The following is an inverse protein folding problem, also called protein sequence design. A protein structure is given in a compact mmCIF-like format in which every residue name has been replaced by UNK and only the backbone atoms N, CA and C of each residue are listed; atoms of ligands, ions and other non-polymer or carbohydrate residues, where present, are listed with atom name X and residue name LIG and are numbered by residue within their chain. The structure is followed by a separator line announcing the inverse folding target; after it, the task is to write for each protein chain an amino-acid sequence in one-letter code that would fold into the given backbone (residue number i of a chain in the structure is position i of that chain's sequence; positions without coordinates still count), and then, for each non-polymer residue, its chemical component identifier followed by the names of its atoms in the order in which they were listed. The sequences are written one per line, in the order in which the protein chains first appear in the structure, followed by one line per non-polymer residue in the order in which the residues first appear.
data_IF_607852039308
#
_entry.id   IF_607852039308
#
_cell.length_a   1.000
_cell.length_b   1.000
_cell.length_c   1.000
_cell.angle_alpha   90.00
_cell.angle_beta   90.00
_cell.angle_gamma   90.00
#
_symmetry.space_group_name_H-M   'P 1'
#
loop_
_entity.id
_entity.type
_entity.pdbx_description
1 polymer ?
#
# COMPACT_ATOMS: atom_id res chain seq x y z
N UNK A 1 5.45 22.16 0.28
CA UNK A 1 4.26 22.68 -0.58
C UNK A 1 4.86 24.24 -0.02
N UNK A 2 4.49 25.14 -1.68
CA UNK A 2 4.72 26.36 -1.60
C UNK A 2 3.66 26.87 -0.90
N UNK A 3 3.51 28.28 -0.09
CA UNK A 3 2.34 28.82 -0.24
C UNK A 3 2.94 30.75 -0.78
N UNK A 4 2.39 31.19 -1.71
CA UNK A 4 2.59 32.59 -1.89
C UNK A 4 1.98 33.53 -0.96
N UNK A 5 2.89 34.93 -1.27
CA UNK A 5 2.77 35.89 -0.62
C UNK A 5 1.02 36.29 -0.14
N UNK A 6 0.19 36.38 -1.21
CA UNK A 6 -1.24 36.07 -1.36
C UNK A 6 -1.90 35.40 -0.16
N UNK A 7 -1.84 34.12 -0.39
CA UNK A 7 -2.20 33.31 0.51
C UNK A 7 -2.28 33.78 2.25
N UNK A 8 -0.59 33.80 2.21
CA UNK A 8 0.06 33.99 3.16
C UNK A 8 -0.84 35.49 4.22
N UNK A 9 -1.12 36.47 3.35
CA UNK A 9 -1.13 37.88 3.54
C UNK A 9 -3.02 37.82 3.87
N UNK A 10 -3.81 36.83 3.37
CA UNK A 10 -4.74 36.21 3.85
C UNK A 10 -4.98 35.74 4.71
N UNK A 11 -3.84 34.83 5.30
CA UNK A 11 -3.91 34.59 6.83
C UNK A 11 -3.83 35.59 7.50
N UNK A 12 -2.92 36.95 7.02
CA UNK A 12 -2.71 38.08 8.32
C UNK A 12 -3.43 39.20 8.07
N UNK A 13 -4.26 40.06 7.30
CA UNK A 13 -5.11 40.80 7.23
C UNK A 13 -6.14 40.90 7.59
N UNK A 14 -6.58 41.87 8.61
CA UNK A 14 -7.88 41.74 8.74
C UNK A 14 -9.24 41.68 7.97
N UNK A 15 -9.27 40.26 7.14
CA UNK A 15 -10.63 39.85 6.88
C UNK A 15 -11.67 39.48 7.68
N UNK A 16 -12.91 38.88 6.59
CA UNK A 16 -14.15 38.57 7.55
C UNK A 16 -13.83 37.33 7.97
N UNK A 17 -14.25 36.77 9.11
CA UNK A 17 -14.11 35.37 9.42
C UNK A 17 -14.07 34.57 8.80
N UNK A 18 -14.66 34.30 7.63
CA UNK A 18 -15.29 33.54 6.92
C UNK A 18 -13.78 33.49 6.03
N UNK A 19 -13.46 34.80 5.54
CA UNK A 19 -11.77 33.81 4.95
C UNK A 19 -9.96 33.85 5.70
N UNK A 20 -10.61 34.40 6.80
CA UNK A 20 -9.65 33.65 8.20
C UNK A 20 -9.82 32.06 7.96
N UNK A 21 -10.71 32.01 8.15
CA UNK A 21 -11.24 30.19 8.71
C UNK A 21 -11.26 29.30 7.06
N UNK A 22 -11.31 29.90 5.93
CA UNK A 22 -11.18 29.14 4.87
C UNK A 22 -9.75 28.89 4.57
N UNK A 23 -8.96 29.93 4.58
CA UNK A 23 -7.29 29.60 4.57
C UNK A 23 -6.78 28.64 5.25
N UNK A 24 -7.18 28.88 6.65
CA UNK A 24 -6.92 27.51 7.50
C UNK A 24 -7.17 26.73 7.52
N UNK A 25 -8.38 26.22 6.96
CA UNK A 25 -9.39 25.27 6.54
C UNK A 25 -8.15 24.31 5.50
N UNK A 26 -7.78 25.10 4.31
CA UNK A 26 -6.79 24.67 3.18
C UNK A 26 -5.96 24.39 3.69
N UNK A 27 -5.17 25.14 4.75
CA UNK A 27 -3.83 24.90 4.92
C UNK A 27 -3.70 23.43 5.94
N UNK A 28 -4.69 23.23 6.63
CA UNK A 28 -4.72 22.14 7.49
C UNK A 28 -4.96 21.24 6.28
N UNK A 29 -5.82 21.45 5.83
CA UNK A 29 -6.02 20.35 4.77
C UNK A 29 -4.63 19.73 3.72
N UNK A 30 -4.63 20.46 3.34
CA UNK A 30 -2.75 20.58 2.64
C UNK A 30 -1.59 20.12 3.59
N UNK A 31 -1.45 20.50 4.82
CA UNK A 31 -0.96 19.97 5.93
C UNK A 31 -1.14 18.26 5.99
N UNK A 32 -2.39 18.51 6.43
CA UNK A 32 -2.68 16.37 6.44
C UNK A 32 -2.55 15.75 5.51
N UNK A 33 -2.85 16.29 4.05
CA UNK A 33 -2.18 15.72 2.86
C UNK A 33 -0.95 15.21 3.03
N UNK A 34 -0.28 15.88 3.20
CA UNK A 34 1.73 15.69 3.12
C UNK A 34 2.10 14.89 4.26
N UNK A 35 1.33 14.95 6.08
CA UNK A 35 1.25 14.29 6.52
C UNK A 35 1.08 12.58 6.41
N UNK A 36 -0.15 12.40 5.39
CA UNK A 36 -0.82 11.26 5.41
C UNK A 36 -0.16 11.06 4.09
N UNK A 37 0.43 11.31 2.79
CA UNK A 37 0.87 10.68 2.17
C UNK A 37 2.74 10.00 3.13
N UNK A 38 3.42 10.90 3.97
CA UNK A 38 4.70 10.11 4.65
C UNK A 38 3.71 9.39 4.93
N UNK A 39 2.78 9.12 6.31
CA UNK A 39 2.45 7.51 6.40
C UNK A 39 2.13 6.54 5.59
N UNK A 40 1.43 7.11 4.44
CA UNK A 40 1.24 5.87 3.38
C UNK A 40 2.12 5.19 3.09
N UNK A 41 3.62 6.05 3.03
CA UNK A 41 4.80 5.64 2.12
C UNK A 41 5.48 4.51 3.30
N UNK A 42 5.37 5.07 4.57
CA UNK A 42 5.54 4.18 5.86
C UNK A 42 5.40 2.55 5.49
N UNK A 43 3.55 3.05 5.49
CA UNK A 43 2.91 1.57 5.22
C UNK A 43 3.51 0.60 4.14
N UNK A 44 3.62 1.52 3.08
CA UNK A 44 3.93 1.22 1.60
C UNK A 44 5.34 0.08 1.95
N UNK A 45 5.82 1.10 2.53
CA UNK A 45 7.59 -0.16 2.79
C UNK A 45 7.67 -1.36 3.58
N UNK A 46 6.43 -0.99 4.96
CA UNK A 46 6.31 -2.34 5.72
C UNK A 46 5.51 -2.90 4.94
N UNK A 47 4.74 -3.18 4.19
CA UNK A 47 3.90 -3.88 3.48
C UNK A 47 4.70 -4.74 2.67
N UNK A 48 5.76 -3.65 1.71
CA UNK A 48 6.47 -4.48 1.11
C UNK A 48 7.19 -5.75 1.55
N UNK A 49 8.21 -4.86 3.05
CA UNK A 49 9.15 -5.88 3.42
C UNK A 49 8.61 -7.15 3.63
N UNK A 50 6.94 -7.25 4.30
CA UNK A 50 6.57 -8.20 4.69
C UNK A 50 6.11 -9.35 3.26
N UNK A 51 5.66 -8.96 2.45
CA UNK A 51 4.79 -9.36 1.52
C UNK A 51 6.15 -9.79 0.46
N UNK A 52 7.00 -9.21 0.09
CA UNK A 52 7.96 -9.00 -1.17
C UNK A 52 9.11 -9.34 -0.13
N UNK A 53 9.34 -9.24 0.75
CA UNK A 53 11.23 -9.69 1.68
C UNK A 53 12.00 -8.03 1.29
N UNK A 54 11.30 -7.36 -0.10
CA UNK A 54 12.25 -6.30 -0.16
C UNK A 54 11.62 -5.27 -0.60
N UNK A 55 11.90 -3.67 -0.72
CA UNK A 55 11.40 -2.98 -1.64
C UNK A 55 12.25 -2.25 -2.53
N UNK A 56 12.00 -1.67 -3.45
CA UNK A 56 12.86 -0.62 -4.45
C UNK A 56 12.06 0.52 -4.98
N UNK A 57 12.95 1.44 -4.75
CA UNK A 57 12.52 3.16 -4.80
C UNK A 57 14.03 3.49 -5.70
N UNK A 58 13.00 3.89 -7.34
CA UNK A 58 13.54 5.23 -7.83
C UNK A 58 12.92 6.06 -8.16
N UNK A 59 13.33 7.43 -7.93
CA UNK A 59 13.14 8.72 -8.34
C UNK A 59 13.31 8.86 -9.68
N UNK A 60 12.99 10.03 -10.31
CA UNK A 60 13.31 10.49 -11.81
C UNK A 60 14.54 11.29 -12.09
N UNK A 61 14.92 11.62 -10.63
CA UNK A 61 16.09 12.26 -10.50
C UNK A 61 17.66 11.45 -10.74
N UNK A 62 17.23 10.14 -10.72
CA UNK A 62 18.18 9.07 -10.73
C UNK A 62 18.74 8.59 -9.61
N UNK A 63 17.83 8.86 -8.34
CA UNK A 63 18.20 8.44 -6.75
C UNK A 63 17.59 6.99 -6.80
N UNK A 64 18.24 6.13 -6.56
CA UNK A 64 17.92 4.67 -6.89
C UNK A 64 17.96 3.95 -5.36
N UNK A 65 16.91 3.56 -4.26
CA UNK A 65 16.84 2.80 -3.31
C UNK A 65 16.77 1.49 -3.48
N UNK A 66 17.45 0.47 -3.43
CA UNK A 66 16.88 -1.07 -2.61
C UNK A 66 17.61 -1.39 -1.36
N UNK A 67 16.49 -1.97 -0.92
CA UNK A 67 16.73 -2.53 0.68
C UNK A 67 15.81 -4.00 0.69
N UNK A 68 17.13 -4.97 0.96
CA UNK A 68 16.69 -6.25 0.19
C UNK A 68 16.65 -6.73 2.24
N UNK A 69 15.95 -7.48 2.75
CA UNK A 69 15.36 -7.69 3.98
C UNK A 69 16.61 -9.59 4.22
N UNK A 70 16.96 -9.89 2.93
CA UNK A 70 17.10 -11.24 2.84
C UNK A 70 16.37 -12.58 3.80
N UNK A 71 14.81 -12.23 3.43
CA UNK A 71 14.34 -13.50 4.30
C UNK A 71 14.21 -14.62 2.81
N UNK A 72 14.35 -15.91 3.98
CA UNK A 72 14.48 -16.73 2.76
C UNK A 72 13.70 -17.08 1.71
N UNK A 73 13.95 -17.82 0.93
CA UNK A 73 13.25 -17.79 0.07
C UNK A 73 12.31 -18.86 0.33
N UNK A 74 12.49 -19.90 1.12
CA UNK A 74 11.67 -20.98 2.13
C UNK A 74 10.32 -20.75 2.89
N UNK A 75 10.43 -19.18 2.77
CA UNK A 75 9.35 -18.67 3.47
C UNK A 75 8.68 -17.39 2.72
N UNK A 76 9.08 -17.38 1.57
CA UNK A 76 8.46 -16.67 0.39
C UNK A 76 8.02 -17.57 -0.41
N UNK A 77 6.72 -18.22 -0.68
CA UNK A 77 6.22 -19.54 -0.75
C UNK A 77 5.16 -19.07 -2.41
N UNK A 78 5.35 -19.80 -3.53
CA UNK A 78 4.52 -19.51 -4.75
C UNK A 78 3.87 -20.61 -4.95
N UNK A 79 2.69 -20.71 -4.72
CA UNK A 79 1.75 -22.43 -4.58
C UNK A 79 1.38 -22.57 -6.83
N UNK A 80 2.12 -23.53 -6.77
CA UNK A 80 1.77 -23.76 -8.61
C UNK A 80 0.35 -23.89 -8.65
N UNK A 81 0.01 -24.24 -9.85
CA UNK A 81 -1.04 -23.67 -10.38
C UNK A 81 -2.34 -24.62 -10.02
N UNK A 82 -1.92 -26.20 -9.55
CA UNK A 82 -2.76 -27.07 -8.92
C UNK A 82 -2.77 -26.34 -7.88
N UNK A 83 -2.44 -25.86 -6.74
CA UNK A 83 -2.19 -25.72 -5.27
C UNK A 83 -2.94 -24.55 -5.16
N UNK A 84 -3.41 -23.28 -6.00
CA UNK A 84 -4.02 -21.81 -5.77
C UNK A 84 -5.19 -22.06 -4.84
N UNK A 85 -5.40 -21.21 -3.98
CA UNK A 85 -6.36 -21.20 -3.22
C UNK A 85 -7.74 -20.61 -3.73
N UNK A 86 -7.63 -20.20 -4.95
CA UNK A 86 -8.82 -19.35 -5.88
C UNK A 86 -9.26 -20.62 -6.59
N UNK A 87 -8.10 -21.42 -7.56
CA UNK A 87 -8.69 -22.24 -8.81
C UNK A 87 -8.18 -23.92 -8.50
N UNK A 88 -7.33 -23.71 -7.84
CA UNK A 88 -6.18 -25.37 -7.76
C UNK A 88 -7.10 -25.98 -7.46
N UNK A 89 -7.23 -27.22 -7.99
CA UNK A 89 -8.21 -28.73 -7.84
C UNK A 89 -7.44 -29.71 -6.51
N UNK A 90 -6.31 -29.28 -6.35
CA UNK A 90 -5.37 -29.93 -5.70
C UNK A 90 -5.03 -29.03 -4.17
N UNK A 91 -5.65 -27.68 -3.99
CA UNK A 91 -5.67 -26.84 -3.05
C UNK A 91 -5.68 -27.44 -1.34
N UNK A 92 -4.56 -26.93 -0.33
CA UNK A 92 -4.57 -27.48 0.72
C UNK A 92 -4.82 -26.18 1.63
N UNK A 93 -5.56 -25.78 2.01
CA UNK A 93 -4.81 -24.49 2.69
C UNK A 93 -4.83 -24.81 4.35
N UNK A 94 -5.57 -25.52 4.96
CA UNK A 94 -5.01 -26.13 6.08
C UNK A 94 -3.45 -26.27 5.94
N UNK A 95 -3.48 -27.41 5.58
CA UNK A 95 -2.25 -27.50 5.38
C UNK A 95 -1.00 -26.70 4.39
N UNK A 96 -1.08 -26.28 4.12
CA UNK A 96 -0.07 -24.90 3.62
C UNK A 96 0.11 -23.63 4.99
N UNK A 97 -1.12 -23.67 5.54
CA UNK A 97 -1.28 -22.78 6.66
C UNK A 97 -0.27 -23.45 8.26
N UNK A 98 -0.38 -24.95 7.85
CA UNK A 98 0.34 -25.78 9.49
C UNK A 98 1.76 -25.68 8.89
N UNK A 99 2.32 -25.43 7.46
CA UNK A 99 3.47 -26.04 7.06
C UNK A 99 3.81 -24.93 7.50
N UNK A 100 3.63 -23.78 6.56
CA UNK A 100 4.40 -22.38 7.10
C UNK A 100 4.63 -21.91 8.18
N UNK A 101 3.83 -22.43 9.50
CA UNK A 101 3.90 -21.98 10.90
C UNK A 101 5.07 -23.09 11.50
N UNK A 102 5.14 -24.53 10.97
CA UNK A 102 6.01 -25.09 11.36
C UNK A 102 7.48 -24.59 11.22
N UNK A 103 7.45 -24.55 10.10
CA UNK A 103 8.49 -23.84 9.43
C UNK A 103 9.41 -22.82 10.23
N UNK A 104 8.05 -21.76 10.42
CA UNK A 104 8.35 -20.43 11.21
C UNK A 104 9.56 -20.74 12.61
N UNK A 105 8.51 -21.72 13.21
CA UNK A 105 8.55 -22.43 14.51
C UNK A 105 10.27 -23.67 14.67
N UNK A 106 10.42 -23.81 13.65
CA UNK A 106 11.44 -24.82 13.37
C UNK A 106 12.99 -24.13 12.85
N UNK A 107 12.47 -22.95 11.99
CA UNK A 107 13.79 -21.99 11.96
C UNK A 107 13.88 -20.93 13.05
N UNK A 108 13.07 -19.87 13.64
CA UNK A 108 12.73 -18.94 14.75
C UNK A 108 12.54 -19.23 16.18
N UNK A 109 12.30 -20.48 16.48
CA UNK A 109 11.40 -20.99 17.50
C UNK A 109 9.76 -19.81 18.24
N UNK A 110 9.81 -18.61 16.96
CA UNK A 110 8.42 -18.34 17.02
C UNK A 110 7.28 -18.74 16.84
N UNK A 111 6.25 -18.21 17.69
CA UNK A 111 5.11 -18.60 17.53
C UNK A 111 4.53 -17.92 16.74
N UNK A 112 3.59 -18.04 15.57
CA UNK A 112 2.93 -17.50 14.59
C UNK A 112 1.95 -16.85 15.41
N UNK A 113 1.23 -15.61 15.92
CA UNK A 113 0.00 -15.06 16.32
C UNK A 113 -0.16 -14.35 15.70
N UNK A 114 -0.10 -14.01 14.21
CA UNK A 114 -0.65 -12.62 13.47
C UNK A 114 -0.81 -13.68 11.96
N UNK A 115 -1.60 -13.34 11.45
CA UNK A 115 -2.04 -13.84 9.91
C UNK A 115 -2.48 -12.23 9.37
N UNK A 116 -2.15 -12.20 8.20
CA UNK A 116 -2.69 -10.75 7.54
C UNK A 116 -2.95 -10.72 5.91
N UNK A 117 -3.85 -10.79 5.59
CA UNK A 117 -4.75 -10.42 4.41
C UNK A 117 -5.33 -9.49 3.93
N UNK A 118 -6.15 -9.87 2.70
CA UNK A 118 -7.24 -9.30 2.36
C UNK A 118 -8.77 -9.64 2.22
N UNK A 119 -9.55 -8.70 2.03
CA UNK A 119 -11.00 -9.28 1.62
C UNK A 119 -11.06 -10.49 0.49
N UNK A 120 -10.18 -10.40 -0.48
CA UNK A 120 -10.19 -10.93 -2.36
C UNK A 120 -9.34 -12.12 -1.54
N UNK A 121 -8.02 -12.66 -0.99
CA UNK A 121 -7.78 -13.82 -0.07
C UNK A 121 -8.95 -14.69 1.07
N UNK A 122 -9.21 -13.51 2.07
CA UNK A 122 -10.50 -14.39 2.84
C UNK A 122 -11.23 -15.26 1.57
N UNK A 123 -12.28 -13.78 0.96
CA UNK A 123 -12.97 -15.01 0.35
C UNK A 123 -12.80 -15.87 0.21
N UNK A 124 -11.11 -16.96 -0.32
CA UNK A 124 -10.55 -18.21 -0.94
C UNK A 124 -10.85 -18.98 0.61
N UNK A 125 -10.64 -18.15 1.68
CA UNK A 125 -10.42 -19.14 2.65
C UNK A 125 -11.91 -19.48 3.44
N UNK A 126 -12.73 -18.74 2.97
CA UNK A 126 -13.93 -18.70 3.26
C UNK A 126 -15.22 -19.43 2.70
N UNK A 127 -14.42 -19.89 1.40
CA UNK A 127 -15.62 -20.50 0.35
C UNK A 127 -14.88 -21.97 0.16
N UNK A 128 -13.80 -21.85 0.78
CA UNK A 128 -12.92 -23.34 0.75
C UNK A 128 -14.16 -24.75 1.08
N UNK A 129 -14.27 -25.75 0.82
CA UNK A 129 -15.07 -26.55 0.78
C UNK A 129 -14.76 -27.15 2.23
N UNK A 130 -13.38 -27.78 2.23
CA UNK A 130 -12.74 -28.66 3.44
C UNK A 130 -13.10 -27.67 4.70
N UNK A 131 -12.78 -26.47 4.94
CA UNK A 131 -13.27 -25.47 6.05
C UNK A 131 -14.52 -25.62 5.78
N UNK A 132 -15.30 -25.34 5.46
CA UNK A 132 -16.65 -25.51 5.23
C UNK A 132 -17.41 -26.79 6.22
N UNK A 133 -16.79 -27.62 5.50
CA UNK A 133 -16.99 -28.79 6.06
C UNK A 133 -16.64 -29.11 7.75
N UNK A 134 -15.33 -28.71 7.90
CA UNK A 134 -14.52 -28.78 9.61
C UNK A 134 -15.72 -27.84 10.18
N UNK A 135 -16.15 -26.72 9.90
CA UNK A 135 -17.10 -25.98 10.48
C UNK A 135 -18.56 -25.76 11.14
N UNK A 136 -19.07 -27.51 9.78
CA UNK A 136 -20.16 -27.45 9.64
C UNK A 136 -20.21 -28.63 11.04
N UNK A 137 -18.77 -29.44 10.96
CA UNK A 137 -18.69 -30.60 12.24
C UNK A 137 -17.98 -30.40 13.96
N UNK A 138 -17.37 -29.09 13.48
CA UNK A 138 -17.11 -28.76 15.29
C UNK A 138 -18.34 -27.88 15.11
N UNK A 139 -19.31 -27.83 16.52
CA UNK A 139 -19.96 -27.68 16.96
C UNK A 139 -20.02 -26.06 17.28
N UNK A 140 -19.65 -25.67 16.91
CA UNK A 140 -19.56 -24.07 16.50
C UNK A 140 -21.43 -23.68 16.12
N UNK A 141 -22.18 -23.48 16.87
CA UNK A 141 -23.87 -23.76 17.10
C UNK A 141 -23.67 -22.71 16.09
N UNK A 142 -25.29 -23.28 15.34
CA UNK A 142 -25.94 -22.47 14.81
C UNK A 142 -25.17 -21.27 13.44
N UNK A 143 -24.43 -21.60 12.64
CA UNK A 143 -24.20 -20.78 11.37
C UNK A 143 -23.11 -19.76 12.16
N UNK A 144 -22.57 -19.73 13.31
CA UNK A 144 -21.90 -18.46 13.34
C UNK A 144 -20.63 -17.83 12.98
N UNK A 145 -20.19 -18.72 11.71
CA UNK A 145 -19.45 -17.92 11.02
C UNK A 145 -19.79 -16.33 9.99
N UNK A 146 -21.21 -16.67 10.18
CA UNK A 146 -21.79 -15.07 9.06
C UNK A 146 -22.71 -14.79 10.31
N UNK A 147 -22.19 -14.86 11.89
CA UNK A 147 -22.72 -14.01 12.73
C UNK A 147 -21.70 -13.28 14.01
N UNK A 148 -21.86 -12.06 14.09
CA UNK A 148 -21.32 -10.66 15.31
C UNK A 148 -20.28 -10.37 14.47
N UNK A 149 -19.06 -10.28 14.93
CA UNK A 149 -18.25 -9.15 14.53
C UNK A 149 -17.46 -9.57 12.71
N UNK A 150 -18.77 -9.47 11.65
CA UNK A 150 -18.35 -9.80 10.43
C UNK A 150 -17.40 -8.79 10.05
N UNK A 151 -16.64 -9.38 9.01
CA UNK A 151 -16.26 -8.51 7.93
C UNK A 151 -17.33 -8.04 7.37
N UNK A 152 -16.68 -6.41 6.58
CA UNK A 152 -17.86 -6.02 6.08
C UNK A 152 -17.69 -5.86 4.54
N UNK A 153 -17.03 -6.54 3.91
CA UNK A 153 -17.39 -7.27 2.74
C UNK A 153 -17.33 -8.50 2.48
N UNK A 154 -16.51 -9.20 3.01
CA UNK A 154 -17.29 -11.07 3.21
C UNK A 154 -18.39 -11.65 3.50
N UNK A 155 -18.39 -10.88 4.70
CA UNK A 155 -19.74 -10.93 5.63
C UNK A 155 -19.49 -11.74 6.29
N UNK A 156 -18.50 -12.18 6.61
CA UNK A 156 -17.71 -13.52 7.59
C UNK A 156 -16.96 -13.04 8.83
N UNK A 157 -16.50 -13.89 9.81
CA UNK A 157 -16.26 -13.54 11.11
C UNK A 157 -14.82 -14.24 10.83
N UNK A 158 -13.64 -12.90 11.09
CA UNK A 158 -12.58 -13.94 11.17
C UNK A 158 -11.90 -14.37 11.87
N UNK A 159 -12.02 -13.98 13.14
CA UNK A 159 -11.68 -14.31 14.73
C UNK A 159 -12.23 -16.20 14.40
N UNK A 160 -13.27 -16.36 13.55
CA UNK A 160 -13.59 -18.07 14.02
C UNK A 160 -12.85 -18.75 13.18
N UNK A 161 -12.58 -18.33 11.75
CA UNK A 161 -11.55 -19.15 10.87
C UNK A 161 -9.99 -19.15 11.64
N UNK A 162 -9.56 -17.85 12.11
CA UNK A 162 -8.38 -17.39 12.73
C UNK A 162 -8.51 -18.72 13.87
N UNK A 163 -9.14 -19.20 15.09
CA UNK A 163 -9.59 -19.78 15.71
C UNK A 163 -9.64 -21.42 15.35
N UNK A 164 -10.19 -21.87 14.07
CA UNK A 164 -10.00 -22.86 14.01
C UNK A 164 -8.67 -23.44 13.07
N UNK A 165 -7.60 -22.20 12.73
CA UNK A 165 -6.53 -22.27 12.02
C UNK A 165 -5.52 -22.09 13.28
N UNK A 166 -5.60 -21.93 14.45
CA UNK A 166 -4.92 -21.63 15.00
C UNK A 166 -4.09 -20.51 15.28
N UNK A 167 -4.60 -19.39 14.98
CA UNK A 167 -3.76 -17.62 14.27
C UNK A 167 -4.77 -17.34 15.84
N UNK A 168 -4.08 -16.91 16.44
CA UNK A 168 -4.51 -15.44 17.16
C UNK A 168 -5.12 -14.09 17.06
N UNK A 169 -4.73 -14.08 15.92
CA UNK A 169 -4.94 -12.81 15.29
C UNK A 169 -5.01 -12.67 14.01
N UNK A 170 -6.11 -13.31 13.57
CA UNK A 170 -6.03 -12.76 11.70
C UNK A 170 -6.94 -11.24 11.27
N UNK A 171 -5.98 -10.92 10.91
CA UNK A 171 -6.17 -9.07 10.42
C UNK A 171 -6.71 -9.34 9.07
N UNK A 172 -7.91 -8.30 8.50
CA UNK A 172 -7.96 -8.80 7.29
C UNK A 172 -8.20 -7.23 7.40
N UNK A 173 -6.98 -6.87 5.86
CA UNK A 173 -6.34 -5.44 5.95
C UNK A 173 -6.86 -4.79 4.47
N UNK A 174 -7.89 -4.35 4.17
CA UNK A 174 -8.35 -3.60 2.43
C UNK A 174 -8.14 -1.98 1.99
N UNK A 175 -7.17 -1.49 3.00
CA UNK A 175 -6.99 0.16 2.46
C UNK A 175 -6.25 0.12 1.42
N UNK A 176 -6.14 0.76 0.58
CA UNK A 176 -6.00 1.48 -0.53
C UNK A 176 -5.09 2.63 -0.28
N UNK A 177 -4.31 2.50 -1.37
CA UNK A 177 -3.52 4.68 -1.77
C UNK A 177 -3.67 4.48 -3.52
N UNK A 178 -3.78 5.82 -3.26
CA UNK A 178 -3.97 6.67 -4.94
C UNK A 178 -2.31 7.04 -4.81
N UNK A 179 -2.09 6.19 -5.91
CA UNK A 179 -1.03 6.99 -6.91
C UNK A 179 -1.62 7.85 -8.00
N UNK A 180 -1.09 9.27 -8.09
CA UNK A 180 -1.68 10.51 -8.87
C UNK A 180 -0.48 10.63 -9.54
N UNK A 181 -0.32 11.24 -10.71
CA UNK A 181 0.27 11.91 -11.53
C UNK A 181 -0.10 13.24 -13.06
N UNK A 182 0.40 13.94 -12.99
CA UNK A 182 -0.46 14.85 -13.93
C UNK A 182 0.71 14.73 -15.22
N UNK A 183 -0.59 14.65 -16.15
CA UNK A 183 0.18 13.97 -17.58
C UNK A 183 0.68 15.58 -17.93
N UNK A 184 2.22 15.04 -18.72
CA UNK A 184 2.77 16.38 -19.08
C UNK A 184 2.72 16.94 -20.68
N UNK A 185 2.56 15.79 -21.63
CA UNK A 185 2.09 15.70 -23.01
C UNK A 185 0.75 15.23 -23.01
N UNK A 186 0.10 16.18 -24.31
CA UNK A 186 -1.24 15.73 -24.62
C UNK A 186 -1.85 14.29 -25.16
N UNK A 187 -2.64 13.38 -24.27
CA UNK A 187 -2.55 12.13 -24.71
C UNK A 187 -3.86 11.98 -25.89
N UNK A 188 -3.36 11.92 -27.21
CA UNK A 188 -4.45 11.47 -28.52
C UNK A 188 -4.92 9.77 -27.91
N UNK A 189 -6.65 10.33 -28.63
CA UNK A 189 -7.26 9.32 -28.78
C UNK A 189 -6.57 8.44 -29.41
N UNK A 190 -6.79 6.90 -29.10
CA UNK A 190 -6.63 5.83 -29.86
C UNK A 190 -5.25 5.66 -30.38
N UNK A 191 -4.37 6.12 -30.06
CA UNK A 191 -2.99 6.66 -31.00
C UNK A 191 -2.50 6.37 -29.56
N UNK A 192 -2.42 7.09 -28.56
CA UNK A 192 -1.06 7.02 -27.66
C UNK A 192 -1.12 6.11 -26.23
N UNK A 193 -0.84 5.47 -26.61
CA UNK A 193 0.09 4.37 -25.69
C UNK A 193 1.40 4.76 -24.22
N UNK A 194 2.06 5.53 -24.82
CA UNK A 194 3.19 6.15 -24.17
C UNK A 194 2.70 7.36 -23.48
N UNK A 195 2.26 7.34 -22.43
CA UNK A 195 1.75 8.34 -21.21
C UNK A 195 3.07 9.47 -20.51
N UNK A 196 3.08 10.47 -20.84
CA UNK A 196 4.08 10.90 -20.10
C UNK A 196 3.70 11.96 -18.95
N UNK A 197 4.23 11.67 -17.62
CA UNK A 197 3.59 11.74 -16.70
C UNK A 197 4.78 12.28 -15.83
N UNK A 198 4.14 13.49 -14.71
CA UNK A 198 5.16 14.47 -13.63
C UNK A 198 5.90 13.02 -13.01
N UNK A 199 5.66 12.18 -12.58
CA UNK A 199 6.09 11.19 -11.94
C UNK A 199 5.64 9.92 -12.11
N UNK A 200 6.61 8.96 -12.61
CA UNK A 200 5.62 7.59 -12.90
C UNK A 200 6.38 6.39 -11.86
N UNK A 201 6.92 7.41 -10.52
CA UNK A 201 7.61 6.42 -9.34
C UNK A 201 6.91 5.21 -8.78
N UNK A 202 5.86 5.58 -8.68
CA UNK A 202 4.81 4.52 -7.80
C UNK A 202 3.95 3.69 -8.70
N UNK A 203 4.02 4.24 -10.05
CA UNK A 203 2.96 2.62 -10.67
C UNK A 203 3.32 1.71 -10.79
N UNK A 204 2.75 0.82 -10.97
CA UNK A 204 3.08 -0.93 -11.25
C UNK A 204 2.48 -1.57 -12.25
N UNK A 205 3.35 -2.13 -13.11
CA UNK A 205 2.63 -2.70 -14.22
C UNK A 205 1.78 -3.45 -14.08
N UNK A 206 0.93 -3.86 -15.07
CA UNK A 206 -0.30 -4.66 -14.62
C UNK A 206 -1.39 -4.17 -13.80
N UNK A 207 -1.32 -3.48 -13.68
CA UNK A 207 -2.43 -2.44 -12.83
C UNK A 207 -3.23 -1.52 -13.79
N UNK A 208 -4.26 -0.90 -13.06
CA UNK A 208 -5.43 -0.38 -13.76
C UNK A 208 -4.80 1.45 -13.86
N UNK A 209 -4.68 1.72 -15.00
CA UNK A 209 -4.29 3.17 -15.25
C UNK A 209 -5.83 4.14 -15.28
N UNK A 210 -6.34 4.99 -14.16
CA UNK A 210 -7.53 5.59 -14.79
C UNK A 210 -7.08 7.17 -15.45
N UNK A 211 -7.59 7.55 -16.20
CA UNK A 211 -7.30 8.87 -16.87
C UNK A 211 -8.73 9.69 -16.51
N UNK A 212 -8.08 10.37 -15.82
CA UNK A 212 -9.48 11.57 -15.67
C UNK A 212 -9.71 12.95 -16.54
N UNK A 213 -10.20 13.29 -17.12
CA UNK A 213 -10.54 14.66 -17.72
C UNK A 213 -11.59 15.49 -16.84
N UNK A 214 -10.41 16.21 -16.14
CA UNK A 214 -10.86 17.11 -15.63
C UNK A 214 -11.55 17.98 -15.79
N UNK A 215 -11.85 18.47 -17.14
CA UNK A 215 -13.00 19.29 -18.17
C UNK A 215 -14.44 18.91 -18.00
N UNK A 216 -14.50 17.59 -18.10
CA UNK A 216 -15.55 16.79 -18.36
C UNK A 216 -16.03 16.07 -17.38
N UNK A 217 -15.37 16.20 -16.14
CA UNK A 217 -15.60 15.04 -15.56
C UNK A 217 -16.06 14.14 -15.47
N UNK A 218 -14.73 13.08 -16.61
CA UNK A 218 -15.35 11.86 -16.92
C UNK A 218 -13.97 11.25 -17.01
N UNK A 219 -14.51 9.82 -17.02
CA UNK A 219 -12.62 8.95 -16.71
C UNK A 219 -12.65 7.40 -17.40
N UNK A 220 -11.15 6.96 -17.83
CA UNK A 220 -11.46 6.13 -18.40
C UNK A 220 -10.55 5.39 -18.01
N UNK A 221 -10.20 3.66 -17.93
CA UNK A 221 -9.78 2.61 -16.88
C UNK A 221 -8.51 2.03 -18.38
N UNK A 222 -7.42 1.89 -18.27
CA UNK A 222 -6.62 0.66 -19.08
C UNK A 222 -5.20 0.30 -17.94
N UNK A 223 -4.91 -0.68 -18.76
CA UNK A 223 -3.85 -1.63 -18.59
C UNK A 223 -2.77 -0.79 -18.15
N UNK A 224 -1.67 -0.68 -17.44
CA UNK A 224 -0.46 -0.57 -17.51
C UNK A 224 0.35 -1.57 -17.85
N UNK A 225 0.99 -1.73 -18.92
CA UNK A 225 2.06 -2.99 -19.45
C UNK A 225 3.51 -2.48 -19.00
N UNK A 226 3.91 -1.02 -18.69
CA UNK A 226 5.14 -1.21 -18.30
C UNK A 226 5.61 0.08 -17.94
N UNK A 227 6.67 0.61 -17.27
CA UNK A 227 6.41 1.90 -16.03
C UNK A 227 8.25 2.26 -16.59
N UNK A 228 8.41 2.92 -17.40
CA UNK A 228 9.90 4.09 -17.45
C UNK A 228 9.95 4.95 -16.18
N UNK A 229 10.90 4.61 -15.37
CA UNK A 229 10.58 6.04 -14.42
C UNK A 229 11.59 7.03 -14.77
N UNK A 230 12.49 6.82 -15.33
CA UNK A 230 13.85 7.43 -16.04
C UNK A 230 13.34 8.36 -16.82
N UNK A 231 12.37 8.08 -18.17
CA UNK A 231 11.88 8.41 -19.40
C UNK A 231 10.72 9.36 -18.73
N UNK A 232 10.35 9.26 -17.34
CA UNK A 232 8.82 9.99 -17.27
C UNK A 232 7.43 9.33 -17.78
N UNK A 233 7.69 7.99 -18.33
CA UNK A 233 6.39 7.50 -19.18
C UNK A 233 6.14 6.25 -18.60
N UNK A 234 4.14 5.97 -18.85
CA UNK A 234 3.72 5.02 -18.48
C UNK A 234 3.72 4.35 -19.67
N UNK A 235 3.90 3.37 -20.34
CA UNK A 235 2.77 2.42 -21.32
C UNK A 235 1.64 1.51 -20.67
N UNK A 236 0.59 2.17 -21.69
CA UNK A 236 -0.65 1.30 -21.34
C UNK A 236 -0.94 0.40 -22.82
N UNK A 237 -1.76 -0.55 -22.35
CA UNK A 237 -1.68 -1.73 -22.98
C UNK A 237 -2.63 -1.60 -24.22
N UNK A 238 -3.56 -0.77 -23.85
CA UNK A 238 -4.22 0.10 -25.04
C UNK A 238 -4.28 1.18 -25.37
N UNK A 239 -4.26 2.03 -26.14
CA UNK A 239 -4.50 3.49 -26.34
C UNK A 239 -6.29 3.86 -25.53
N UNK A 240 -5.96 4.83 -24.87
CA UNK A 240 -7.49 5.26 -24.14
C UNK A 240 -8.54 5.86 -25.89
N UNK A 241 -9.91 5.94 -25.56
CA UNK A 241 -10.76 5.76 -26.37
C UNK A 241 -10.83 7.79 -26.71
N UNK A 242 -10.28 8.24 -25.41
CA UNK A 242 -10.30 9.65 -25.40
C UNK A 242 -9.40 10.26 -25.22
N UNK A 243 -9.02 11.62 -25.45
CA UNK A 243 -7.90 12.86 -25.28
C UNK A 243 -7.92 13.34 -24.13
N UNK A 244 -6.27 13.74 -23.95
CA UNK A 244 -6.65 14.26 -22.60
C UNK A 244 -5.79 15.40 -22.90
N UNK A 245 -5.99 16.15 -21.95
CA UNK A 245 -4.95 17.50 -22.08
C UNK A 245 -3.75 17.70 -21.15
N UNK A 246 -2.37 18.01 -21.65
CA UNK A 246 -1.41 18.29 -20.88
C UNK A 246 -1.38 19.40 -19.94
N UNK A 247 -0.76 18.98 -18.33
CA UNK A 247 -1.34 20.18 -17.54
C UNK A 247 -2.26 20.26 -16.96
N UNK A 248 -3.63 19.60 -17.56
CA UNK A 248 -5.22 19.76 -16.58
C UNK A 248 -4.82 18.43 -16.38
N UNK A 249 -5.28 17.25 -17.30
CA UNK A 249 -5.89 15.90 -16.75
C UNK A 249 -4.57 15.29 -16.46
N UNK A 250 -4.96 14.30 -15.47
CA UNK A 250 -4.22 13.42 -14.51
C UNK A 250 -4.30 11.57 -14.78
N UNK A 251 -3.70 11.64 -14.29
CA UNK A 251 -3.62 9.77 -14.28
C UNK A 251 -3.86 9.41 -12.81
N UNK A 252 -4.51 8.45 -12.43
CA UNK A 252 -4.52 7.69 -11.03
C UNK A 252 -4.02 6.22 -11.42
N UNK A 253 -3.72 5.82 -10.29
CA UNK A 253 -3.40 4.08 -9.93
C UNK A 253 -3.88 4.13 -8.32
N UNK A 254 -4.97 3.44 -8.15
CA UNK A 254 -5.52 2.63 -6.84
C UNK A 254 -5.15 1.40 -6.86
N UNK A 255 -4.35 1.17 -5.89
CA UNK A 255 -3.42 -0.68 -5.44
C UNK A 255 -3.99 -0.36 -4.00
N UNK A 256 -3.95 -1.83 -3.52
CA UNK A 256 -3.94 -2.29 -2.02
C UNK A 256 -2.47 -2.26 -1.63
N UNK A 257 -2.41 -2.40 -0.03
CA UNK A 257 -1.00 -2.20 0.53
C UNK A 257 -1.01 -3.52 0.68
N UNK A 258 -1.67 -4.37 0.80
CA UNK A 258 -1.60 -5.91 1.07
C UNK A 258 -2.18 -6.06 -0.25
N UNK A 259 -1.31 -7.22 -0.82
CA UNK A 259 -1.57 -7.81 -2.61
C UNK A 259 -2.61 -8.74 -2.18
N UNK A 260 -3.64 -8.80 -3.37
CA UNK A 260 -4.85 -9.69 -3.62
C UNK A 260 -4.46 -11.07 -3.58
N UNK A 261 -3.11 -11.25 -4.09
CA UNK A 261 -2.83 -12.13 -4.38
C UNK A 261 -1.78 -13.42 -3.17
N UNK A 262 -1.84 -12.45 -2.09
CA UNK A 262 -0.33 -12.98 -0.88
C UNK A 262 -1.77 -13.11 0.52
N UNK A 263 -1.23 -14.17 1.18
CA UNK A 263 -1.29 -14.99 2.24
C UNK A 263 0.42 -14.20 3.54
N UNK A 264 -0.35 -14.11 4.29
CA UNK A 264 1.61 -13.43 5.32
C UNK A 264 1.36 -14.30 6.45
N UNK A 265 1.67 -14.92 7.47
CA UNK A 265 1.56 -15.20 9.09
C UNK A 265 3.23 -14.89 9.48
N UNK A 266 2.96 -14.38 10.91
CA UNK A 266 4.60 -14.17 10.92
C UNK A 266 4.04 -13.93 12.58
N UNK A 267 4.86 -13.96 13.75
CA UNK A 267 5.13 -14.11 14.98
C UNK A 267 5.37 -12.66 15.48
N UNK A 268 4.63 -12.05 16.13
CA UNK A 268 5.06 -10.98 16.21
C UNK A 268 6.39 -10.55 17.33
N UNK A 269 6.79 -11.13 17.89
CA UNK A 269 7.67 -11.47 18.36
C UNK A 269 8.56 -12.75 18.83
N UNK A 270 9.88 -12.67 18.57
CA UNK A 270 10.40 -14.22 19.03
C UNK A 270 12.03 -13.57 19.95
N UNK A 271 12.11 -14.22 20.77
CA UNK A 271 12.99 -14.14 22.47
C UNK A 271 12.38 -12.83 23.28
N UNK A 272 11.26 -12.64 23.18
CA UNK A 272 10.54 -10.86 23.46
C UNK A 272 11.42 -9.60 22.72
N UNK A 273 12.17 -9.95 21.49
CA UNK A 273 12.42 -8.61 20.68
C UNK A 273 11.01 -8.98 19.29
N UNK A 274 10.85 -7.52 19.24
CA UNK A 274 9.89 -7.29 17.96
C UNK A 274 10.09 -7.71 16.52
N UNK A 275 9.93 -8.40 15.91
CA UNK A 275 10.51 -8.81 14.41
C UNK A 275 11.15 -8.06 13.41
N UNK A 276 10.31 -6.51 13.24
CA UNK A 276 10.42 -5.54 13.03
C UNK A 276 10.29 -4.08 13.69
N UNK A 277 10.56 -3.09 13.04
CA UNK A 277 10.24 -1.29 13.34
C UNK A 277 10.50 -0.53 12.71
N UNK A 278 10.66 0.52 12.52
CA UNK A 278 10.77 1.32 11.92
C UNK A 278 11.82 2.27 12.75
N UNK A 279 13.15 2.25 11.83
CA UNK A 279 14.08 2.72 12.59
C UNK A 279 14.00 4.54 12.15
N UNK A 280 13.81 5.21 12.51
CA UNK A 280 13.97 6.73 11.73
C UNK A 280 15.56 6.91 12.57
N UNK A 281 15.79 7.88 11.32
CA UNK A 281 17.28 7.94 11.64
C UNK A 281 17.78 8.65 12.38
N UNK A 282 19.30 8.52 13.20
CA UNK A 282 19.04 8.62 14.58
C UNK A 282 19.83 10.49 14.43
N UNK A 283 19.65 11.64 15.42
CA UNK A 283 19.67 12.50 15.90
C UNK A 283 21.04 12.75 15.33
N UNK A 284 21.49 13.82 14.88
CA UNK A 284 23.14 14.22 14.69
C UNK A 284 23.04 15.44 13.65
N UNK A 285 22.29 15.99 12.76
CA UNK A 285 22.06 16.99 12.26
C UNK A 285 21.13 18.34 12.55
N UNK A 286 21.69 19.27 12.35
CA UNK A 286 20.76 20.53 12.61
C UNK A 286 20.22 20.68 11.52
N UNK A 287 19.07 19.79 11.21
CA UNK A 287 18.45 19.54 10.54
C UNK A 287 16.89 19.08 11.03
N UNK A 288 16.05 19.88 11.14
CA UNK A 288 14.46 19.82 12.02
C UNK A 288 13.57 18.80 11.09
N UNK A 289 13.50 17.48 11.63
CA UNK A 289 12.77 16.56 11.51
C UNK A 289 11.17 16.24 12.11
N UNK A 290 10.20 16.04 11.06
CA UNK A 290 8.95 16.03 11.38
C UNK A 290 8.34 17.01 10.67
N UNK A 291 7.28 18.14 10.66
CA UNK A 291 6.80 19.06 10.08
C UNK A 291 7.76 20.42 10.56
N UNK A 292 8.48 20.89 9.64
CA UNK A 292 9.16 22.04 9.17
C UNK A 292 8.85 23.42 8.51
N UNK A 293 8.61 24.67 8.33
CA UNK A 293 8.59 25.91 7.36
C UNK A 293 9.97 26.25 7.38
N UNK A 294 9.94 26.58 6.10
CA UNK A 294 11.53 27.06 5.71
C UNK A 294 10.93 28.15 4.97
N UNK A 295 11.71 29.03 4.86
CA UNK A 295 12.09 30.30 4.27
C UNK A 295 13.31 30.69 3.40
N UNK A 296 13.74 31.16 2.32
CA UNK A 296 14.56 31.37 2.07
C UNK A 296 14.54 32.62 1.04
N UNK A 297 15.22 33.56 1.74
CA UNK A 297 15.35 35.18 1.20
C UNK A 297 15.69 35.06 -0.09
N UNK A 298 16.60 34.62 -0.74
CA UNK A 298 17.55 35.17 -1.60
C UNK A 298 16.21 34.01 -3.11
N UNK A 299 15.96 32.98 -2.70
CA UNK A 299 15.46 32.18 -3.84
C UNK A 299 14.16 32.01 -3.84
N UNK A 300 13.54 32.41 -2.82
CA UNK A 300 11.81 32.11 -1.96
C UNK A 300 11.04 33.68 -1.50
N UNK A 301 11.70 34.66 -1.97
CA UNK A 301 11.24 36.34 -0.99
C UNK A 301 9.80 36.62 -1.05
N UNK A 302 8.99 35.63 -2.08
CA UNK A 302 7.88 36.00 -2.17
C UNK A 302 6.97 34.85 -0.99
N UNK A 303 7.07 33.92 -0.53
CA UNK A 303 6.49 32.70 -0.17
C UNK A 303 6.93 31.76 1.51
N UNK A 304 6.35 30.64 1.26
CA UNK A 304 7.01 29.62 2.50
C UNK A 304 6.74 28.45 2.22
N UNK A 305 8.11 27.94 2.35
CA UNK A 305 7.75 26.40 2.00
C UNK A 305 7.22 25.40 3.65
N UNK A 306 6.36 24.64 3.63
CA UNK A 306 6.29 24.02 4.75
C UNK A 306 6.37 22.27 4.19
N UNK A 307 7.50 21.96 4.85
CA UNK A 307 8.24 20.72 4.71
C UNK A 307 7.71 19.48 5.65
N UNK A 308 7.37 18.49 5.54
CA UNK A 308 7.42 16.93 6.34
C UNK A 308 8.52 16.04 5.75
N UNK A 309 9.12 15.91 6.73
CA UNK A 309 10.27 15.41 6.75
C UNK A 309 9.98 13.88 8.04
N UNK A 310 9.99 12.78 7.63
CA UNK A 310 9.79 11.62 8.04
C UNK A 310 11.07 10.84 7.31
N UNK A 311 12.61 10.55 7.88
CA UNK A 311 13.64 9.90 7.34
C UNK A 311 13.50 8.54 8.42
N UNK A 312 13.16 7.39 7.67
CA UNK A 312 13.94 6.24 8.42
C UNK A 312 13.11 5.37 7.40
N UNK A 313 13.71 3.87 7.82
CA UNK A 313 13.21 2.83 6.71
C UNK A 313 13.01 1.67 8.40
N UNK A 314 12.12 0.83 7.57
CA UNK A 314 11.59 -0.28 7.90
C UNK A 314 12.72 -1.11 8.66
N UNK A 315 13.34 -1.95 9.70
CA UNK A 315 14.37 -2.84 10.15
C UNK A 315 13.53 -4.14 10.58
N UNK A 316 13.84 -5.47 9.55
CA UNK A 316 13.75 -6.47 10.14
C UNK A 316 14.34 -7.23 10.55
N UNK A 317 14.43 -7.31 12.60
CA UNK A 317 15.44 -7.74 12.95
C UNK A 317 15.21 -9.33 12.96
N UNK A 318 14.40 -10.11 13.41
CA UNK A 318 13.85 -11.56 12.74
C UNK A 318 13.45 -12.50 11.06
N UNK A 319 14.20 -12.23 10.08
CA UNK A 319 13.71 -12.65 8.72
C UNK A 319 12.69 -13.71 8.44
N UNK A 320 12.89 -14.71 9.73
CA UNK A 320 12.84 -15.58 9.56
C UNK A 320 11.57 -16.05 10.40
N UNK A 321 10.84 -15.05 10.75
CA UNK A 321 9.39 -14.99 12.02
C UNK A 321 8.79 -14.88 11.28
N UNK A 322 8.49 -14.56 9.86
CA UNK A 322 7.42 -14.48 8.88
C UNK A 322 7.29 -15.46 7.40
N UNK A 323 6.55 -15.82 7.22
CA UNK A 323 6.40 -16.73 6.23
C UNK A 323 4.78 -16.29 5.08
N UNK A 324 5.12 -15.95 3.94
CA UNK A 324 4.21 -15.45 3.23
C UNK A 324 3.69 -16.50 2.12
N UNK A 325 2.65 -16.34 1.67
CA UNK A 325 2.16 -17.25 0.52
C UNK A 325 1.34 -16.31 -0.91
N UNK A 326 1.89 -16.67 -1.99
CA UNK A 326 1.67 -16.54 -3.23
C UNK A 326 0.09 -17.07 -3.80
N UNK A 327 -1.23 -17.03 -3.49
CA UNK A 327 -2.47 -17.84 -3.34
C UNK A 327 -3.04 -17.69 -4.82
N UNK A 328 -2.67 -17.13 -5.18
CA UNK A 328 -3.52 -16.78 -6.46
C UNK A 328 -3.16 -16.68 -7.63
#
# INVERSE_FOLDING_TARGET
MYFDEEFLNNLRKEGTESQYLSAQARLARELAGIVNRSNRRKEWMFANMLFAGSFSYSERTGVKISVDYNIPSTHLVTLGAAYKWSTGTSRDIIGDIIDGKKLVKDDCGGDVDFALCNSTVLKYLARDPELLTLLSKSTFGTGDLFSGNKNSIVGVNPKVLGALLDIKNLMIYDEQYEVRAYLTAVVTADSTVTISVDNPADFVAGETLRFHDVSAGTYEDETIASVAVESGTVTVSTAPSTSYKAGEDYVSQTSYFVPNTKFAMFASMVDGQKIAEYKQAPYGLIRKYGISTDKHEEWDPEGVYIRVQDKGLPICYQRDASYVLAVA
#
